data_IF_493651759877
#
_entry.id   IF_493651759877
#
_cell.length_a   1.000
_cell.length_b   1.000
_cell.length_c   1.000
_cell.angle_alpha   90.00
_cell.angle_beta   90.00
_cell.angle_gamma   90.00
#
_symmetry.space_group_name_H-M   'P 1'
#
loop_
_entity.id
_entity.type
_entity.pdbx_description
1 polymer ?
#
# COMPACT_ATOMS: atom_id res chain seq x y z
N UNK A 1 -8.70 -23.79 16.15
CA UNK A 1 -10.30 -24.25 15.53
C UNK A 1 -9.68 -23.80 13.87
N UNK A 2 -9.80 -24.54 12.60
CA UNK A 2 -9.25 -24.08 11.16
C UNK A 2 -10.11 -23.32 10.53
N UNK A 3 -9.44 -22.20 9.90
CA UNK A 3 -10.63 -21.71 8.54
C UNK A 3 -10.99 -23.00 8.03
N UNK A 4 -12.21 -23.62 7.85
CA UNK A 4 -12.46 -24.46 6.75
C UNK A 4 -12.52 -23.98 5.46
N UNK A 5 -12.07 -24.25 4.49
CA UNK A 5 -12.26 -23.66 3.19
C UNK A 5 -13.38 -24.01 2.51
N UNK A 6 -14.45 -22.61 1.86
CA UNK A 6 -14.84 -22.99 1.04
C UNK A 6 -14.90 -24.08 -0.19
N UNK A 7 -15.73 -24.79 -0.21
CA UNK A 7 -15.38 -25.87 -1.32
C UNK A 7 -16.37 -24.88 -2.86
N UNK A 8 -15.87 -25.10 -3.79
CA UNK A 8 -16.38 -24.64 -5.00
C UNK A 8 -17.40 -25.04 -4.98
N UNK A 9 -17.96 -26.52 -4.57
CA UNK A 9 -20.00 -26.89 -4.89
C UNK A 9 -20.52 -26.16 -3.97
N UNK A 10 -20.22 -25.70 -2.63
CA UNK A 10 -21.03 -24.78 -1.63
C UNK A 10 -20.68 -23.48 -2.38
N UNK A 11 -19.67 -23.30 -3.15
CA UNK A 11 -20.06 -21.50 -3.86
C UNK A 11 -21.20 -21.64 -4.76
N UNK A 12 -21.22 -22.66 -6.04
CA UNK A 12 -22.13 -22.89 -6.27
C UNK A 12 -23.36 -22.75 -6.17
N UNK A 13 -23.61 -23.71 -5.16
CA UNK A 13 -25.31 -23.65 -4.34
C UNK A 13 -25.80 -22.47 -3.74
N UNK A 14 -24.34 -21.63 -3.04
CA UNK A 14 -24.94 -20.39 -2.64
C UNK A 14 -25.34 -19.51 -3.76
N UNK A 15 -24.35 -19.54 -4.60
CA UNK A 15 -24.64 -18.18 -5.88
C UNK A 15 -26.04 -18.64 -6.32
N UNK A 16 -26.64 -19.97 -6.78
CA UNK A 16 -27.87 -20.53 -7.25
C UNK A 16 -28.86 -20.13 -6.23
N UNK A 17 -28.53 -20.64 -4.80
CA UNK A 17 -29.89 -20.19 -4.35
C UNK A 17 -29.99 -18.44 -4.15
N UNK A 18 -28.67 -17.72 -4.43
CA UNK A 18 -28.94 -16.15 -4.32
C UNK A 18 -29.78 -15.52 -5.26
N UNK A 19 -29.33 -16.45 -6.45
CA UNK A 19 -30.25 -15.82 -7.75
C UNK A 19 -31.67 -16.30 -7.79
N UNK A 20 -31.90 -17.34 -6.94
CA UNK A 20 -33.47 -17.85 -6.90
C UNK A 20 -34.01 -16.88 -6.24
N UNK A 21 -33.63 -15.69 -5.77
CA UNK A 21 -34.02 -14.55 -4.86
C UNK A 21 -34.30 -14.86 -3.17
N UNK A 22 -33.55 -16.32 -2.63
CA UNK A 22 -33.63 -16.66 -1.41
C UNK A 22 -32.81 -15.44 -0.48
N UNK A 23 -33.64 -15.20 0.66
CA UNK A 23 -32.80 -13.93 1.52
C UNK A 23 -31.34 -14.83 2.00
N UNK A 24 -30.53 -14.07 2.79
CA UNK A 24 -29.52 -14.58 3.20
C UNK A 24 -29.64 -15.36 4.32
N UNK A 25 -30.51 -15.39 5.54
CA UNK A 25 -30.70 -16.66 6.28
C UNK A 25 -30.72 -17.65 5.57
N UNK A 26 -31.94 -18.16 4.79
CA UNK A 26 -32.55 -18.83 4.43
C UNK A 26 -31.29 -19.90 3.54
N UNK A 27 -30.34 -19.27 2.79
CA UNK A 27 -29.02 -19.77 2.08
C UNK A 27 -28.09 -20.18 3.03
N UNK A 28 -28.00 -18.91 4.31
CA UNK A 28 -27.09 -19.88 5.58
C UNK A 28 -27.39 -20.88 5.98
N UNK A 29 -28.71 -21.45 5.91
CA UNK A 29 -29.57 -22.79 6.70
C UNK A 29 -28.95 -23.50 5.59
N UNK A 30 -29.50 -23.33 4.57
CA UNK A 30 -29.07 -24.29 3.40
C UNK A 30 -27.68 -24.99 3.25
N UNK A 31 -26.85 -24.13 3.66
CA UNK A 31 -25.59 -24.37 3.18
C UNK A 31 -24.91 -24.34 4.41
N UNK A 32 -25.30 -24.40 5.55
CA UNK A 32 -24.41 -24.72 6.68
C UNK A 32 -23.21 -23.99 6.91
N UNK A 33 -23.51 -22.50 6.30
CA UNK A 33 -22.02 -21.23 6.27
C UNK A 33 -22.81 -20.11 6.92
N UNK A 34 -21.99 -19.67 7.62
CA UNK A 34 -22.22 -18.42 8.25
C UNK A 34 -22.86 -17.40 7.37
N UNK A 35 -24.09 -16.51 7.59
CA UNK A 35 -24.28 -15.59 6.60
C UNK A 35 -23.60 -14.48 6.63
N UNK A 36 -22.34 -13.95 7.29
CA UNK A 36 -21.32 -13.48 6.58
C UNK A 36 -20.35 -14.06 5.23
N UNK A 37 -20.42 -15.00 5.33
CA UNK A 37 -19.68 -15.99 4.48
C UNK A 37 -20.56 -16.13 2.76
N UNK A 38 -22.20 -16.28 2.88
CA UNK A 38 -22.80 -15.75 2.03
C UNK A 38 -23.23 -14.75 1.52
N UNK A 39 -22.97 -14.03 2.34
CA UNK A 39 -22.94 -12.25 1.36
C UNK A 39 -21.57 -11.67 0.99
N UNK A 40 -20.60 -12.38 1.32
CA UNK A 40 -19.36 -12.68 0.98
C UNK A 40 -18.95 -12.77 -0.51
N UNK A 41 -19.67 -14.43 -0.97
CA UNK A 41 -19.66 -14.83 -2.01
C UNK A 41 -20.53 -14.21 -2.82
N UNK A 42 -21.93 -13.67 -2.29
CA UNK A 42 -22.58 -13.16 -3.35
C UNK A 42 -22.30 -11.85 -3.98
N UNK A 43 -21.27 -10.90 -3.05
CA UNK A 43 -20.52 -9.46 -3.09
C UNK A 43 -20.04 -9.52 -3.93
N UNK A 44 -18.98 -10.64 -3.58
CA UNK A 44 -17.72 -10.99 -4.66
C UNK A 44 -17.96 -11.20 -6.10
N UNK A 45 -18.98 -11.48 -5.92
CA UNK A 45 -19.37 -11.88 -8.21
C UNK A 45 -19.88 -10.97 -8.74
N UNK A 46 -19.97 -9.71 -8.00
CA UNK A 46 -20.89 -8.55 -8.44
C UNK A 46 -19.12 -7.80 -8.82
N UNK A 47 -18.45 -7.61 -7.74
CA UNK A 47 -17.41 -6.56 -8.12
C UNK A 47 -16.59 -7.40 -8.69
N UNK A 48 -15.96 -6.59 -9.77
CA UNK A 48 -14.50 -7.03 -11.15
C UNK A 48 -13.40 -6.86 -9.52
N UNK A 49 -12.69 -8.35 -9.87
CA UNK A 49 -11.49 -8.43 -8.68
C UNK A 49 -10.50 -7.46 -8.95
N UNK A 50 -10.87 -6.23 -8.59
CA UNK A 50 -9.25 -5.70 -8.48
C UNK A 50 -8.21 -6.47 -7.64
N UNK A 51 -7.31 -6.77 -8.29
CA UNK A 51 -6.35 -7.49 -7.91
C UNK A 51 -5.54 -6.28 -6.43
N UNK A 52 -5.59 -7.53 -5.43
CA UNK A 52 -5.36 -7.05 -3.74
C UNK A 52 -3.89 -6.10 -4.51
N UNK A 53 -4.14 -4.93 -4.19
CA UNK A 53 -2.84 -4.36 -3.54
C UNK A 53 -1.82 -4.46 -2.08
N UNK A 54 -2.60 -5.95 -1.72
CA UNK A 54 -1.52 -5.73 -0.85
C UNK A 54 -0.16 -7.13 -0.98
N UNK A 55 0.31 -6.02 -1.94
CA UNK A 55 1.66 -6.36 -1.28
C UNK A 55 1.86 -5.41 -1.12
N UNK A 56 2.90 -5.37 0.44
CA UNK A 56 3.55 -4.55 0.74
C UNK A 56 4.35 -4.03 -0.40
N UNK A 57 4.74 -3.23 -0.93
CA UNK A 57 5.37 -2.19 -1.65
C UNK A 57 6.63 -1.88 -1.29
N UNK A 58 7.08 -3.33 -1.33
CA UNK A 58 8.94 -3.21 -0.74
C UNK A 58 9.01 -1.75 -1.69
N UNK A 59 8.91 -1.03 -0.70
CA UNK A 59 9.59 0.64 -1.33
C UNK A 59 11.03 0.68 -2.12
N UNK A 60 9.95 0.95 -3.63
CA UNK A 60 11.49 0.29 -4.27
C UNK A 60 12.85 1.02 -4.21
N UNK A 61 13.12 1.86 -3.70
CA UNK A 61 13.98 3.02 -3.44
C UNK A 61 14.80 1.68 -2.60
N UNK A 62 13.67 0.99 -1.13
CA UNK A 62 14.67 0.17 -0.38
C UNK A 62 15.52 -1.11 -0.23
N UNK A 63 15.06 -1.90 -2.17
CA UNK A 63 15.54 -2.50 -2.54
C UNK A 63 16.71 -2.06 -3.75
N UNK A 64 16.41 -1.37 -4.44
CA UNK A 64 17.25 -0.30 -5.32
C UNK A 64 18.74 0.18 -4.17
N UNK A 65 18.46 0.76 -2.89
CA UNK A 65 19.13 1.15 -1.83
C UNK A 65 19.60 0.10 -1.25
N UNK A 66 19.76 -1.16 -1.46
CA UNK A 66 20.21 -2.18 -0.56
C UNK A 66 21.82 -2.71 -1.60
N UNK A 67 22.34 -2.34 -2.64
CA UNK A 67 23.33 -2.00 -3.57
C UNK A 67 23.86 -0.69 -3.54
N UNK A 68 23.51 0.27 -3.23
CA UNK A 68 23.46 1.78 -3.11
C UNK A 68 24.21 2.02 -1.64
N UNK A 69 25.72 2.21 -1.60
CA UNK A 69 26.20 2.87 -0.97
C UNK A 69 25.72 3.92 -0.08
N UNK A 70 25.00 4.47 0.00
CA UNK A 70 23.83 5.59 0.72
C UNK A 70 23.58 5.35 1.95
N UNK A 71 23.25 3.70 1.71
CA UNK A 71 22.36 3.43 3.26
C UNK A 71 23.40 3.33 4.43
N UNK A 72 24.85 3.16 3.83
CA UNK A 72 25.74 2.71 4.57
C UNK A 72 26.63 4.50 4.95
N UNK A 73 25.97 5.39 4.21
CA UNK A 73 26.57 6.54 4.72
C UNK A 73 25.58 7.53 5.64
N UNK A 74 24.24 6.77 5.53
CA UNK A 74 23.29 7.40 6.60
C UNK A 74 23.34 6.54 8.11
N UNK A 75 23.97 5.17 7.97
CA UNK A 75 24.31 4.75 9.72
C UNK A 75 25.63 5.38 10.08
N UNK A 76 26.17 6.35 9.41
CA UNK A 76 27.66 6.81 9.94
C UNK A 76 27.23 7.95 10.93
N UNK A 77 27.18 7.96 12.26
CA UNK A 77 26.74 8.71 13.08
C UNK A 77 27.49 10.39 12.92
N UNK A 78 28.94 9.96 12.59
CA UNK A 78 29.20 11.23 12.23
C UNK A 78 28.44 11.73 10.83
N UNK A 79 28.05 12.92 10.71
CA UNK A 79 27.51 13.75 9.53
C UNK A 79 29.07 13.39 8.14
N UNK A 80 28.58 13.87 7.25
CA UNK A 80 30.23 14.11 6.66
C UNK A 80 30.51 15.32 6.81
N UNK A 81 32.26 15.02 6.40
CA UNK A 81 32.98 16.11 7.04
C UNK A 81 32.72 17.19 6.22
N UNK A 82 32.31 18.18 7.16
CA UNK A 82 32.34 19.26 5.84
C UNK A 82 33.70 20.07 5.36
N UNK A 83 33.79 19.17 4.50
CA UNK A 83 35.13 20.03 3.50
C UNK A 83 35.07 21.92 3.94
N UNK A 84 36.04 22.83 3.88
CA UNK A 84 35.70 24.22 3.96
C UNK A 84 35.02 24.46 2.59
N UNK A 85 35.11 23.83 1.39
CA UNK A 85 34.56 24.17 0.13
C UNK A 85 33.29 23.96 0.39
N UNK A 86 32.53 23.00 1.18
CA UNK A 86 30.99 23.10 1.57
C UNK A 86 30.70 24.11 2.31
N UNK A 87 31.32 24.88 3.53
CA UNK A 87 30.75 25.33 3.92
C UNK A 87 30.73 26.69 3.62
N UNK A 88 31.72 27.51 2.73
CA UNK A 88 31.99 28.08 1.69
C UNK A 88 30.43 28.26 0.58
N UNK A 89 30.19 27.52 0.47
CA UNK A 89 29.25 26.85 -1.02
C UNK A 89 27.79 27.27 -0.12
N UNK A 90 27.88 26.69 0.85
CA UNK A 90 26.64 26.60 1.80
C UNK A 90 26.22 28.61 2.14
N UNK A 91 27.33 29.01 2.26
CA UNK A 91 27.57 30.20 2.94
C UNK A 91 26.89 31.05 1.86
N UNK A 92 27.76 31.03 0.92
CA UNK A 92 27.49 31.37 -0.48
C UNK A 92 25.96 31.41 -1.37
N UNK A 93 25.07 30.16 -0.76
CA UNK A 93 23.79 29.96 -1.63
C UNK A 93 22.86 30.56 -0.21
N UNK A 94 23.28 30.96 1.11
CA UNK A 94 22.90 31.67 1.86
C UNK A 94 22.90 33.37 1.56
N UNK A 95 24.00 33.49 1.33
CA UNK A 95 24.06 35.22 1.21
C UNK A 95 23.01 35.31 -0.78
N UNK A 96 23.19 34.64 -1.41
CA UNK A 96 22.85 34.41 -2.88
C UNK A 96 21.49 34.69 -2.68
N UNK A 97 20.66 34.08 -1.64
CA UNK A 97 19.28 33.79 -1.57
C UNK A 97 18.64 34.48 -0.12
N UNK A 98 19.48 35.08 0.10
CA UNK A 98 19.12 36.10 1.38
C UNK A 98 18.03 37.17 0.88
N UNK A 99 16.78 36.85 1.57
CA UNK A 99 15.47 38.27 1.28
C UNK A 99 14.90 37.60 0.15
N UNK A 100 15.05 36.49 -0.63
CA UNK A 100 14.11 35.81 -1.27
C UNK A 100 12.74 35.42 -0.45
N UNK A 101 11.93 36.00 -1.62
CA UNK A 101 10.18 35.81 -0.66
C UNK A 101 9.94 33.83 -1.45
N UNK A 102 8.95 33.48 -1.03
CA UNK A 102 8.19 32.31 -0.96
C UNK A 102 7.86 31.99 -2.87
N UNK A 103 7.94 33.17 -3.34
CA UNK A 103 7.43 33.30 -5.06
C UNK A 103 8.39 32.72 -5.59
N UNK A 104 9.83 33.81 -4.93
CA UNK A 104 10.94 33.70 -5.67
C UNK A 104 11.70 32.24 -5.66
N UNK A 105 11.18 31.23 -4.76
CA UNK A 105 11.72 30.42 -4.47
C UNK A 105 11.29 29.42 -5.33
N UNK A 106 9.90 29.47 -5.77
CA UNK A 106 8.61 28.60 -6.42
C UNK A 106 9.26 28.67 -7.61
N UNK A 107 9.92 29.68 -8.54
CA UNK A 107 10.62 29.76 -9.53
C UNK A 107 11.96 29.06 -9.88
N UNK A 108 12.79 29.19 -9.04
CA UNK A 108 13.33 27.59 -8.99
C UNK A 108 13.49 26.55 -9.19
N UNK A 109 12.42 26.02 -9.01
CA UNK A 109 12.18 24.59 -8.55
C UNK A 109 11.42 23.99 -10.10
#
# INVERSE_FOLDING_TARGET
MGATELTPDERKSILILHDAGLKLSAISVATHRSIGVCHKVSKMRDTPSKPSRRGKTKKTVQRLCHDVPWLKFKKVRAGPELLPRHQMARKKRGDDHEGKTNAEWAAVL
#
